data_IF_819476153063
#
_entry.id   IF_819476153063
#
_cell.length_a   1.000
_cell.length_b   1.000
_cell.length_c   1.000
_cell.angle_alpha   90.00
_cell.angle_beta   90.00
_cell.angle_gamma   90.00
#
_symmetry.space_group_name_H-M   'P 1'
#
loop_
_entity.id
_entity.type
_entity.pdbx_description
1 polymer ?
#
# COMPACT_ATOMS: atom_id res chain seq x y z
N UNK A 1 23.42 -13.27 -34.62
CA UNK A 1 22.30 -13.44 -33.20
C UNK A 1 22.84 -12.84 -31.83
N UNK A 2 21.89 -11.54 -32.21
CA UNK A 2 22.08 -10.37 -31.18
C UNK A 2 21.54 -10.72 -29.76
N UNK A 3 22.51 -11.17 -29.12
CA UNK A 3 22.28 -11.76 -27.77
C UNK A 3 21.62 -9.89 -27.18
N UNK A 4 20.48 -10.12 -27.16
CA UNK A 4 19.72 -9.35 -25.81
C UNK A 4 19.96 -8.90 -24.96
N UNK A 5 20.89 -7.93 -24.27
CA UNK A 5 20.75 -8.09 -22.87
C UNK A 5 20.24 -7.48 -22.25
N UNK A 6 19.00 -8.65 -21.62
CA UNK A 6 17.45 -7.93 -21.35
C UNK A 6 17.92 -7.12 -19.94
N UNK A 7 17.61 -6.09 -19.91
CA UNK A 7 17.77 -5.10 -18.82
C UNK A 7 16.73 -5.61 -17.78
N UNK A 8 17.76 -5.60 -16.20
CA UNK A 8 16.64 -6.70 -15.58
C UNK A 8 15.41 -5.61 -15.42
N UNK A 9 14.35 -6.63 -14.96
CA UNK A 9 12.77 -5.96 -14.80
C UNK A 9 13.17 -5.06 -13.50
N UNK A 10 12.52 -3.93 -13.44
CA UNK A 10 12.71 -3.05 -11.96
C UNK A 10 10.89 -3.25 -11.40
N UNK A 11 11.10 -2.60 -10.34
CA UNK A 11 10.10 -2.58 -9.60
C UNK A 11 10.44 -1.01 -9.43
N UNK A 12 8.71 0.14 -9.66
CA UNK A 12 9.02 1.48 -9.23
C UNK A 12 8.46 1.70 -8.34
N UNK A 13 8.23 3.19 -7.14
CA UNK A 13 7.93 3.24 -6.46
C UNK A 13 7.49 4.93 -6.27
N UNK A 14 6.59 5.25 -6.58
CA UNK A 14 6.07 7.06 -6.90
C UNK A 14 5.13 7.00 -5.66
N UNK A 15 5.61 7.98 -5.29
CA UNK A 15 5.19 9.32 -4.60
C UNK A 15 5.03 10.20 -4.79
N UNK A 16 3.71 10.73 -5.19
CA UNK A 16 2.88 12.09 -5.12
C UNK A 16 2.44 12.60 -3.99
N UNK A 17 2.89 13.99 -3.64
CA UNK A 17 2.28 14.68 -2.30
C UNK A 17 1.82 15.82 -3.55
N UNK A 18 0.60 15.96 -2.17
CA UNK A 18 -0.25 17.26 -2.77
C UNK A 18 -0.35 17.97 -1.62
N UNK A 19 -0.08 19.63 -1.66
CA UNK A 19 -0.35 20.59 -0.56
C UNK A 19 -0.33 21.68 -0.89
N UNK A 20 -0.94 23.07 -0.59
CA UNK A 20 -1.01 24.18 -0.75
C UNK A 20 0.01 24.79 -2.07
N UNK A 21 1.04 24.15 -1.94
CA UNK A 21 2.12 25.19 -3.18
C UNK A 21 1.94 23.93 -4.18
N UNK A 22 1.37 22.29 -4.34
CA UNK A 22 1.18 22.36 -5.20
C UNK A 22 1.61 20.27 -5.12
N UNK A 23 1.39 19.92 -6.45
CA UNK A 23 2.35 18.46 -6.66
C UNK A 23 3.03 18.22 -6.53
N UNK A 24 3.81 17.80 -5.72
CA UNK A 24 5.46 17.29 -5.64
C UNK A 24 5.21 15.84 -5.49
N UNK A 25 6.34 15.09 -6.83
CA UNK A 25 6.72 14.05 -7.39
C UNK A 25 8.07 13.28 -7.09
N UNK A 26 8.05 12.26 -6.95
CA UNK A 26 9.21 11.38 -6.78
C UNK A 26 9.10 10.15 -6.63
N UNK A 27 10.12 9.37 -7.26
CA UNK A 27 10.60 7.87 -7.66
C UNK A 27 11.78 7.22 -7.61
N UNK A 28 11.53 5.88 -6.76
CA UNK A 28 12.70 5.31 -6.42
C UNK A 28 12.23 4.05 -7.07
N UNK A 29 13.33 3.15 -7.39
CA UNK A 29 13.68 1.64 -8.54
C UNK A 29 14.25 0.50 -7.71
N UNK A 30 14.09 -0.45 -7.83
CA UNK A 30 15.19 -1.39 -7.50
C UNK A 30 14.76 -2.75 -8.48
N UNK A 31 16.01 -3.97 -8.51
CA UNK A 31 15.34 -4.82 -9.38
C UNK A 31 14.11 -5.83 -8.79
N UNK A 32 13.29 -5.78 -9.70
CA UNK A 32 11.97 -6.66 -9.42
C UNK A 32 11.96 -8.18 -8.85
N UNK A 33 13.07 -8.87 -9.18
CA UNK A 33 13.71 -10.10 -8.65
C UNK A 33 14.80 -10.11 -7.72
N UNK A 34 14.79 -10.98 -6.40
CA UNK A 34 13.29 -11.85 -6.29
C UNK A 34 12.33 -10.56 -5.11
N UNK A 35 12.61 -9.72 -5.16
CA UNK A 35 11.79 -9.08 -4.24
C UNK A 35 10.96 -7.70 -4.31
N UNK A 36 10.86 -7.42 -5.69
CA UNK A 36 10.30 -6.18 -6.72
C UNK A 36 8.76 -6.89 -6.99
N UNK A 37 8.29 -7.37 -5.88
CA UNK A 37 6.50 -7.86 -5.95
C UNK A 37 5.86 -6.56 -4.70
N UNK A 38 4.63 -5.79 -4.94
CA UNK A 38 4.18 -5.22 -3.42
C UNK A 38 3.85 -6.11 -2.98
N UNK A 39 4.17 -7.20 -2.42
CA UNK A 39 4.04 -7.95 -1.22
C UNK A 39 5.29 -7.45 -0.23
N UNK A 40 6.32 -7.00 -0.82
CA UNK A 40 7.42 -6.80 -0.22
C UNK A 40 7.94 -5.12 -0.08
N UNK A 41 7.36 -4.54 -0.36
CA UNK A 41 6.80 -2.89 -0.46
C UNK A 41 5.99 -2.39 -0.25
N UNK A 42 4.79 -2.73 0.21
CA UNK A 42 3.27 -2.20 0.44
C UNK A 42 3.60 -2.16 2.46
N UNK A 43 4.85 -2.69 2.86
CA UNK A 43 4.89 -3.06 4.34
C UNK A 43 5.51 -1.78 4.50
N UNK A 44 6.56 -1.52 3.97
CA UNK A 44 7.16 0.05 4.55
C UNK A 44 6.45 1.45 3.82
N UNK A 45 5.12 1.05 2.70
CA UNK A 45 4.38 2.59 2.36
C UNK A 45 3.36 2.34 3.59
N UNK A 46 2.50 1.10 4.21
CA UNK A 46 1.52 0.91 5.34
C UNK A 46 2.43 1.91 6.44
N UNK A 47 4.32 1.13 6.77
CA UNK A 47 4.71 2.30 8.11
C UNK A 47 4.55 3.44 7.94
N UNK A 48 4.86 4.12 6.76
CA UNK A 48 5.28 5.27 6.06
C UNK A 48 4.12 6.09 7.15
N UNK A 49 2.60 5.39 6.51
CA UNK A 49 1.46 6.61 6.38
C UNK A 49 1.26 5.98 8.27
N UNK A 50 1.11 5.22 9.18
CA UNK A 50 1.37 4.89 10.50
C UNK A 50 2.60 6.01 11.23
N UNK A 51 3.35 6.02 10.47
CA UNK A 51 4.28 7.31 10.99
C UNK A 51 3.60 8.69 11.00
N UNK A 52 2.95 9.34 9.66
CA UNK A 52 2.94 10.48 10.00
C UNK A 52 1.41 10.59 10.73
N UNK A 53 0.48 9.50 10.76
CA UNK A 53 -0.74 9.28 11.72
C UNK A 53 0.26 9.50 13.00
N UNK A 54 1.19 8.87 13.48
CA UNK A 54 1.65 8.86 15.06
C UNK A 54 2.11 10.29 15.45
N UNK A 55 3.06 10.87 14.57
CA UNK A 55 3.83 12.20 14.50
C UNK A 55 2.47 13.13 14.11
N UNK A 56 1.17 13.16 13.67
CA UNK A 56 -0.03 14.07 13.33
C UNK A 56 1.14 15.15 12.00
N UNK A 57 2.12 14.40 11.34
CA UNK A 57 2.98 15.15 10.39
C UNK A 57 2.09 15.26 9.27
N UNK A 58 2.30 16.10 8.12
CA UNK A 58 1.92 16.75 7.02
C UNK A 58 2.91 15.64 6.32
N UNK A 59 2.36 14.37 4.96
CA UNK A 59 3.18 14.63 3.77
C UNK A 59 4.41 15.27 3.58
N UNK A 60 5.54 14.91 3.16
CA UNK A 60 6.17 15.10 1.83
C UNK A 60 7.11 14.47 1.28
N UNK A 61 7.44 14.65 0.17
CA UNK A 61 8.54 13.64 -0.52
C UNK A 61 9.75 13.57 0.23
N UNK A 62 10.14 14.48 1.08
CA UNK A 62 11.76 14.52 1.49
C UNK A 62 11.37 13.69 3.30
N UNK A 63 9.91 13.95 3.72
CA UNK A 63 10.00 12.92 4.72
C UNK A 63 9.96 11.33 4.27
N UNK A 64 9.02 10.94 3.35
CA UNK A 64 8.91 9.85 2.47
C UNK A 64 10.75 9.32 2.35
N UNK A 65 11.24 9.88 1.54
CA UNK A 65 13.03 9.70 1.31
C UNK A 65 13.38 9.27 3.07
N UNK A 66 13.54 10.03 3.90
CA UNK A 66 13.78 9.79 5.06
C UNK A 66 13.08 8.65 5.79
N UNK A 67 12.00 8.09 5.43
CA UNK A 67 11.37 6.83 6.11
C UNK A 67 12.16 5.58 5.19
N UNK A 68 12.36 6.32 3.95
CA UNK A 68 13.41 4.90 3.36
C UNK A 68 14.74 4.70 3.67
N UNK A 69 15.37 5.97 4.02
CA UNK A 69 16.57 5.88 4.61
C UNK A 69 16.38 4.95 6.18
N UNK A 70 15.29 5.64 6.83
CA UNK A 70 15.71 4.38 7.98
C UNK A 70 15.45 3.04 7.84
N UNK A 71 15.22 2.73 7.60
CA UNK A 71 14.77 1.70 6.61
C UNK A 71 16.45 0.18 6.22
N UNK A 72 17.33 1.32 5.65
CA UNK A 72 18.32 0.90 5.77
C UNK A 72 19.28 -0.33 6.19
N UNK A 73 18.59 -0.57 7.93
CA UNK A 73 19.06 -1.76 8.32
C UNK A 73 18.09 -2.26 8.33
N UNK A 74 16.64 -2.31 7.77
CA UNK A 74 15.68 -3.38 7.90
C UNK A 74 15.72 -4.71 7.23
N UNK A 75 15.17 -5.94 7.73
CA UNK A 75 15.72 -7.02 6.78
C UNK A 75 15.06 -6.92 5.21
N UNK A 76 13.74 -6.00 4.68
CA UNK A 76 13.37 -6.13 3.64
C UNK A 76 14.30 -5.31 2.81
N UNK A 77 14.07 -5.86 1.52
CA UNK A 77 15.15 -4.74 0.44
C UNK A 77 13.94 -3.98 -0.06
N UNK A 78 14.11 -2.58 0.15
CA UNK A 78 13.53 -1.49 -0.72
C UNK A 78 13.95 -0.25 -1.71
N UNK A 79 13.28 0.07 -2.60
CA UNK A 79 14.00 1.20 -3.55
C UNK A 79 14.28 2.24 -2.89
N UNK A 80 15.65 2.06 -3.33
CA UNK A 80 16.75 2.78 -3.18
C UNK A 80 17.32 4.10 -3.94
N UNK A 81 17.67 3.78 -5.39
CA UNK A 81 18.09 3.94 -6.80
C UNK A 81 16.79 5.17 -7.41
N UNK A 82 17.31 6.92 -7.31
CA UNK A 82 16.53 7.44 -7.64
C UNK A 82 16.02 6.84 -9.61
N UNK A 83 14.84 7.06 -9.73
CA UNK A 83 13.88 6.75 -11.13
C UNK A 83 13.49 8.11 -11.99
N UNK A 84 14.31 8.58 -12.50
CA UNK A 84 13.84 9.84 -13.03
C UNK A 84 13.12 10.22 -14.31
N UNK A 85 12.79 8.93 -14.76
CA UNK A 85 11.92 8.53 -16.13
C UNK A 85 10.34 8.42 -15.60
N UNK A 86 9.68 8.18 -16.63
CA UNK A 86 8.08 8.44 -16.32
C UNK A 86 8.04 6.58 -16.04
N UNK A 87 7.42 6.12 -15.45
CA UNK A 87 7.64 4.53 -15.50
C UNK A 87 6.10 3.67 -16.08
N UNK A 88 5.23 4.46 -16.05
CA UNK A 88 4.38 3.89 -16.83
C UNK A 88 4.26 3.63 -19.01
N UNK A 89 5.68 4.30 -19.27
CA UNK A 89 6.01 3.80 -20.45
C UNK A 89 7.22 2.85 -20.57
N UNK A 90 7.95 3.09 -19.65
CA UNK A 90 9.43 2.37 -19.59
C UNK A 90 9.39 0.86 -19.54
N UNK A 91 9.64 -0.16 -20.49
CA UNK A 91 9.45 -1.42 -20.69
C UNK A 91 10.36 -2.80 -19.83
N UNK A 92 11.29 -1.93 -18.99
CA UNK A 92 11.30 -2.63 -17.90
C UNK A 92 10.89 -2.18 -16.98
N UNK A 93 10.15 -2.07 -16.55
CA UNK A 93 9.18 -1.73 -15.21
C UNK A 93 7.64 -2.61 -15.17
N UNK A 94 7.99 -3.75 -14.10
CA UNK A 94 7.47 -4.84 -14.28
C UNK A 94 6.36 -4.49 -13.04
N UNK A 95 6.43 -3.71 -12.26
CA UNK A 95 5.74 -3.66 -11.34
C UNK A 95 5.88 -1.35 -10.40
N UNK A 96 4.60 -1.30 -10.74
CA UNK A 96 4.77 0.42 -10.40
C UNK A 96 3.56 -0.02 -8.89
N UNK A 97 4.59 0.53 -7.89
CA UNK A 97 3.77 1.44 -6.79
C UNK A 97 3.72 2.85 -6.52
N UNK A 98 2.91 3.54 -6.93
CA UNK A 98 1.90 4.51 -6.65
C UNK A 98 1.42 5.10 -6.05
N UNK A 99 1.84 6.13 -4.99
CA UNK A 99 1.26 6.58 -3.42
C UNK A 99 1.04 7.91 -3.87
N UNK A 100 -0.10 8.41 -3.60
CA UNK A 100 -0.55 9.35 -3.62
C UNK A 100 -0.89 10.16 -2.30
N UNK A 101 -0.38 11.15 -1.51
CA UNK A 101 -0.59 11.34 -0.23
C UNK A 101 -1.11 12.82 -0.44
N UNK A 102 -2.25 13.40 0.88
CA UNK A 102 -2.79 14.87 1.08
C UNK A 102 -2.31 14.97 2.44
N UNK A 103 -2.40 16.06 2.94
CA UNK A 103 -2.56 16.58 4.42
C UNK A 103 -4.06 16.19 4.83
N UNK A 104 -4.18 15.94 6.06
CA UNK A 104 -5.66 15.22 6.78
C UNK A 104 -6.20 16.59 7.00
N UNK A 105 -7.98 16.31 6.54
CA UNK A 105 -8.58 16.92 6.85
C UNK A 105 -9.36 17.75 7.86
N UNK A 106 -9.72 18.68 8.48
CA UNK A 106 -10.83 19.31 9.69
C UNK A 106 -10.10 18.42 10.71
N UNK A 107 -11.18 17.46 10.85
CA UNK A 107 -10.89 16.72 12.42
C UNK A 107 -9.92 15.67 12.52
N UNK A 108 -10.23 14.98 11.09
CA UNK A 108 -9.12 13.71 10.32
C UNK A 108 -7.72 13.91 11.02
N UNK A 109 -7.21 12.25 11.54
CA UNK A 109 -6.00 12.65 12.06
C UNK A 109 -4.83 11.63 10.92
N UNK A 110 -5.46 10.94 10.09
CA UNK A 110 -4.91 10.32 8.80
C UNK A 110 -4.66 11.26 7.98
N UNK A 111 -3.59 10.82 6.99
CA UNK A 111 -3.20 11.63 6.05
C UNK A 111 -4.36 11.41 5.23
N UNK A 112 -4.90 11.67 3.82
CA UNK A 112 -5.49 11.52 2.97
C UNK A 112 -4.79 10.63 1.21
N UNK A 113 -5.07 9.99 1.75
CA UNK A 113 -4.09 8.94 0.37
C UNK A 113 -5.19 8.03 -0.79
N UNK A 114 -4.38 7.90 -1.81
CA UNK A 114 -4.66 6.67 -2.66
C UNK A 114 -3.31 5.96 -3.33
N UNK A 115 -3.78 4.84 -3.22
CA UNK A 115 -2.64 3.90 -3.30
C UNK A 115 -3.01 3.17 -4.86
N UNK A 116 -2.14 3.65 -6.24
CA UNK A 116 -2.12 2.15 -7.00
C UNK A 116 -1.07 1.44 -7.51
N UNK A 117 -1.21 0.16 -7.82
CA UNK A 117 -0.45 -1.14 -7.84
C UNK A 117 -0.94 -1.70 -9.54
N UNK A 118 0.06 -1.27 -9.86
CA UNK A 118 0.57 -1.68 -11.32
C UNK A 118 1.20 -2.96 -11.42
N UNK A 119 0.81 -4.35 -12.05
CA UNK A 119 1.81 -5.28 -12.16
C UNK A 119 1.82 -5.86 -13.76
N UNK A 120 2.76 -6.45 -13.92
CA UNK A 120 3.30 -6.73 -15.25
C UNK A 120 3.64 -8.20 -15.48
N UNK A 121 2.71 -8.99 -16.16
CA UNK A 121 2.83 -10.45 -16.52
C UNK A 121 4.19 -10.60 -17.14
N UNK A 122 5.12 -11.88 -17.32
CA UNK A 122 5.63 -11.84 -18.19
C UNK A 122 5.83 -11.70 -19.69
N UNK A 123 5.84 -11.04 -20.40
CA UNK A 123 5.09 -10.32 -22.13
C UNK A 123 5.48 -8.94 -22.76
N UNK A 124 4.55 -8.57 -23.32
CA UNK A 124 4.96 -7.57 -24.16
C UNK A 124 3.45 -6.74 -23.74
N UNK A 125 2.94 -6.50 -23.00
CA UNK A 125 1.88 -5.74 -23.03
C UNK A 125 1.20 -4.86 -21.87
N UNK A 126 0.29 -4.30 -21.73
CA UNK A 126 0.13 -2.81 -20.81
C UNK A 126 0.54 -2.77 -19.43
N UNK A 127 -0.61 -3.45 -18.93
CA UNK A 127 -0.21 -3.80 -17.38
C UNK A 127 -2.04 -5.06 -17.13
N UNK A 128 -0.95 -6.33 -15.98
CA UNK A 128 -1.87 -7.46 -16.29
C UNK A 128 -3.30 -7.31 -14.75
N UNK A 129 -1.90 -6.64 -13.82
CA UNK A 129 -3.17 -6.48 -12.81
C UNK A 129 -2.83 -5.22 -11.90
N UNK A 130 -4.15 -4.21 -12.04
CA UNK A 130 -4.11 -3.28 -11.91
C UNK A 130 -5.35 -2.76 -10.23
N UNK A 131 -4.59 -2.87 -9.33
CA UNK A 131 -5.36 -2.24 -8.18
C UNK A 131 -5.26 -1.00 -7.25
N UNK A 132 -6.58 -0.75 -6.77
CA UNK A 132 -6.79 0.53 -6.28
C UNK A 132 -7.29 0.66 -4.72
N UNK A 133 -6.79 1.64 -4.09
CA UNK A 133 -7.01 1.56 -2.90
C UNK A 133 -7.25 3.35 -2.20
N UNK A 134 -7.71 3.44 -1.29
CA UNK A 134 -8.70 4.59 -1.14
C UNK A 134 -8.27 4.61 0.38
N UNK A 135 -8.00 5.80 1.37
CA UNK A 135 -7.96 5.94 2.53
C UNK A 135 -6.60 5.17 3.21
N UNK A 136 -6.15 5.40 4.32
CA UNK A 136 -4.73 4.84 4.56
C UNK A 136 -5.73 3.23 5.29
N UNK A 137 -6.29 3.40 5.90
CA UNK A 137 -7.22 2.00 6.30
C UNK A 137 -6.79 1.02 5.57
N UNK A 138 -7.62 1.47 3.92
CA UNK A 138 -7.91 0.01 2.85
C UNK A 138 -6.34 -0.10 2.52
N UNK A 139 -5.27 0.86 2.31
CA UNK A 139 -3.89 0.50 2.53
C UNK A 139 -3.11 -0.05 3.21
N UNK A 140 -3.51 -0.09 4.36
CA UNK A 140 -2.99 -1.13 5.11
C UNK A 140 -3.47 -2.30 5.22
N UNK A 141 -4.83 -2.47 5.22
CA UNK A 141 -5.63 -4.03 4.88
C UNK A 141 -4.98 -4.46 3.66
N UNK A 142 -5.47 -3.75 2.92
CA UNK A 142 -4.47 -4.28 1.39
C UNK A 142 -3.00 -4.87 1.33
N UNK A 143 -2.27 -4.62 2.02
CA UNK A 143 -0.78 -4.50 2.54
C UNK A 143 -0.49 -6.21 2.97
N UNK A 144 -1.63 -6.07 4.12
CA UNK A 144 -1.82 -7.11 4.94
C UNK A 144 -2.14 -8.38 4.03
N UNK A 145 -3.26 -8.24 3.08
CA UNK A 145 -3.73 -9.34 1.79
C UNK A 145 -2.38 -9.62 1.05
N UNK A 146 -2.04 -8.70 0.39
CA UNK A 146 -0.52 -9.07 -0.64
C UNK A 146 0.60 -9.96 0.38
N UNK A 147 0.97 -9.39 1.51
CA UNK A 147 2.08 -10.03 1.85
C UNK A 147 1.18 -11.32 2.55
N UNK A 148 0.46 -11.48 3.04
CA UNK A 148 -0.15 -12.79 3.75
C UNK A 148 -0.04 -13.95 2.15
N UNK A 149 -0.70 -13.44 0.91
CA UNK A 149 -0.55 -14.08 -0.14
C UNK A 149 0.68 -14.71 -0.62
N UNK A 150 1.64 -13.54 -0.67
CA UNK A 150 3.41 -13.56 -1.01
C UNK A 150 3.41 -15.15 0.04
N UNK A 151 3.58 -14.66 1.36
CA UNK A 151 3.84 -16.09 2.35
C UNK A 151 3.33 -17.46 1.99
N UNK A 152 2.42 -17.07 1.80
CA UNK A 152 1.56 -18.81 1.50
C UNK A 152 1.76 -19.29 0.21
N UNK A 153 2.75 -18.05 -0.84
CA UNK A 153 3.25 -18.66 -2.62
C UNK A 153 4.60 -18.96 -2.11
N UNK A 154 5.29 -18.68 -1.32
CA UNK A 154 7.22 -18.67 -0.98
C UNK A 154 7.19 -20.41 0.00
N UNK A 155 5.96 -20.37 1.08
CA UNK A 155 5.47 -21.78 1.49
C UNK A 155 5.42 -22.96 0.68
N UNK A 156 4.26 -22.76 -0.23
CA UNK A 156 3.75 -23.62 -1.03
C UNK A 156 5.25 -24.03 -2.43
N UNK A 157 6.01 -22.77 -2.43
CA UNK A 157 7.02 -22.73 -3.48
C UNK A 157 8.02 -23.59 -3.01
N UNK A 158 8.45 -23.42 -1.35
CA UNK A 158 9.20 -24.70 -0.22
C UNK A 158 9.30 -26.19 -0.44
N UNK A 159 7.58 -26.60 -0.58
CA UNK A 159 6.92 -27.96 -0.84
C UNK A 159 7.95 -28.58 -1.87
N UNK A 160 7.96 -27.86 -3.10
CA UNK A 160 8.53 -28.36 -4.16
C UNK A 160 9.75 -27.61 -4.53
N UNK A 161 10.46 -27.08 -4.04
CA UNK A 161 11.82 -26.64 -3.84
C UNK A 161 12.31 -26.21 -2.20
N UNK A 162 13.00 -27.66 -2.06
CA UNK A 162 13.01 -26.96 -0.42
C UNK A 162 14.83 -26.36 -0.61
N UNK A 163 15.54 -25.76 -1.82
CA UNK A 163 16.88 -24.81 -1.75
C UNK A 163 17.13 -24.06 -0.47
N UNK A 164 17.83 -23.78 -0.02
CA UNK A 164 18.54 -22.88 1.21
C UNK A 164 18.12 -21.48 0.97
N UNK A 165 17.98 -20.94 -0.20
CA UNK A 165 17.55 -19.81 -0.98
C UNK A 165 15.76 -19.78 -0.24
N UNK A 166 15.17 -20.69 -1.11
CA UNK A 166 13.12 -20.64 -0.48
C UNK A 166 13.21 -21.01 0.56
N UNK A 167 14.53 -21.41 1.14
CA UNK A 167 13.88 -21.52 3.02
C UNK A 167 13.71 -19.94 3.61
N UNK A 168 15.17 -19.44 2.80
CA UNK A 168 15.54 -18.04 3.81
C UNK A 168 14.50 -17.05 3.25
N UNK A 169 13.73 -17.11 2.22
CA UNK A 169 13.07 -16.24 1.12
C UNK A 169 11.20 -16.33 1.74
N UNK A 170 11.14 -17.92 2.34
CA UNK A 170 9.78 -18.22 3.68
C UNK A 170 9.73 -17.42 4.86
N UNK A 171 11.04 -17.53 5.45
CA UNK A 171 11.71 -17.13 6.86
C UNK A 171 11.11 -15.72 6.93
N UNK A 172 12.10 -14.88 5.61
CA UNK A 172 11.57 -13.58 5.53
C UNK A 172 10.25 -13.00 5.44
N UNK A 173 9.54 -13.57 4.56
CA UNK A 173 8.04 -13.16 4.17
C UNK A 173 7.26 -13.54 5.41
N UNK A 174 7.45 -14.81 6.21
CA UNK A 174 6.72 -14.89 7.32
C UNK A 174 6.97 -13.35 8.49
N UNK A 175 8.11 -12.97 8.49
CA UNK A 175 8.64 -11.87 9.69
C UNK A 175 7.62 -10.73 9.35
N UNK A 176 7.63 -10.18 7.23
CA UNK A 176 6.90 -9.33 6.95
C UNK A 176 5.50 -9.23 7.17
N UNK A 177 4.58 -10.55 7.02
CA UNK A 177 3.64 -11.10 7.19
C UNK A 177 3.22 -11.11 9.03
N UNK A 178 4.02 -11.18 10.06
CA UNK A 178 3.89 -10.68 11.05
C UNK A 178 3.38 -9.11 11.37
N UNK A 179 4.68 -8.46 11.15
CA UNK A 179 5.19 -7.11 10.96
C UNK A 179 3.41 -6.43 10.18
N UNK A 180 2.95 -6.90 8.87
CA UNK A 180 1.94 -6.63 8.22
C UNK A 180 0.81 -6.68 8.98
N UNK A 181 0.37 -7.72 9.61
CA UNK A 181 -0.91 -8.48 10.73
C UNK A 181 -0.46 -7.32 11.62
N UNK A 182 0.58 -6.86 12.51
CA UNK A 182 0.32 -6.33 13.62
C UNK A 182 -0.11 -5.06 13.56
N UNK A 183 0.22 -4.14 12.29
CA UNK A 183 0.11 -2.72 11.75
C UNK A 183 -1.37 -2.84 11.68
N UNK A 184 -2.18 -4.07 10.82
CA UNK A 184 -3.25 -3.86 10.07
C UNK A 184 -4.19 -4.19 11.87
N UNK A 185 -4.20 -4.98 12.76
CA UNK A 185 -4.40 -5.19 14.04
C UNK A 185 -5.23 -3.88 14.60
N UNK A 186 -3.70 -3.25 14.66
CA UNK A 186 -3.99 -1.48 15.73
C UNK A 186 -4.71 -0.51 14.80
N UNK A 187 -4.49 -0.45 13.23
CA UNK A 187 -5.50 0.47 12.39
C UNK A 187 -6.98 -0.15 12.84
N UNK A 188 -7.23 -1.30 12.22
CA UNK A 188 -8.39 -2.27 13.14
C UNK A 188 -9.04 -1.65 13.88
N UNK A 189 -8.30 -1.66 15.32
CA UNK A 189 -8.99 -1.23 16.64
C UNK A 189 -9.18 0.06 16.93
N UNK A 190 -8.41 1.12 16.24
CA UNK A 190 -8.86 2.14 16.38
C UNK A 190 -9.90 2.95 15.41
N UNK A 191 -10.01 2.14 14.88
CA UNK A 191 -11.28 2.12 13.61
C UNK A 191 -12.31 1.87 13.92
N UNK A 192 -12.12 0.63 14.93
CA UNK A 192 -14.26 0.64 15.57
C UNK A 192 -13.90 1.42 16.39
N UNK A 193 -12.70 2.00 17.46
CA UNK A 193 -13.22 3.17 18.06
C UNK A 193 -13.70 4.04 17.76
N UNK A 194 -13.21 4.68 16.56
CA UNK A 194 -13.74 5.71 16.28
C UNK A 194 -15.34 5.26 15.52
N UNK A 195 -15.97 4.65 14.94
CA UNK A 195 -17.08 4.19 14.48
C UNK A 195 -18.06 4.05 15.89
N UNK A 196 -17.56 3.37 16.75
CA UNK A 196 -18.58 3.39 18.00
C UNK A 196 -18.89 4.81 18.49
N UNK A 197 -17.61 5.52 18.75
CA UNK A 197 -17.24 6.97 18.78
C UNK A 197 -18.96 7.68 18.07
N UNK A 198 -19.01 7.50 17.01
CA UNK A 198 -19.89 8.45 15.82
C UNK A 198 -21.08 7.78 16.41
N UNK A 199 -21.21 6.48 16.56
CA UNK A 199 -22.85 5.77 16.63
C UNK A 199 -22.54 6.28 17.89
N UNK A 200 -22.68 6.93 18.95
CA UNK A 200 -22.83 6.70 20.28
C UNK A 200 -23.18 8.96 20.39
N UNK A 201 -22.15 9.16 19.11
CA UNK A 201 -22.58 10.72 19.14
C UNK A 201 -23.90 10.91 18.15
N UNK A 202 -24.84 10.22 17.25
CA UNK A 202 -25.56 10.29 16.51
C UNK A 202 -26.45 9.14 17.05
N UNK A 203 -27.55 9.03 18.14
CA UNK A 203 -28.79 8.16 17.72
C UNK A 203 -29.45 8.65 17.16
N UNK A 204 -29.57 7.36 16.44
CA UNK A 204 -30.52 7.21 15.56
C UNK A 204 -32.01 8.03 15.42
N UNK A 205 -32.75 8.99 14.78
CA UNK A 205 -33.95 9.49 14.96
C UNK A 205 -34.43 8.42 14.54
N UNK A 206 -35.45 7.85 15.55
CA UNK A 206 -36.30 7.02 14.99
C UNK A 206 -37.59 7.26 14.08
N UNK A 207 -37.66 6.62 12.64
CA UNK A 207 -38.74 6.83 12.06
C UNK A 207 -39.90 7.24 12.66
N UNK A 208 -41.01 8.40 12.61
CA UNK A 208 -42.17 8.47 13.38
C UNK A 208 -42.99 7.70 12.34
N UNK A 209 -43.50 6.45 12.62
CA UNK A 209 -44.47 6.00 11.90
C UNK A 209 -45.58 6.80 11.62
N UNK A 210 -46.19 7.49 10.13
CA UNK A 210 -46.94 7.92 10.20
C UNK A 210 -48.48 7.30 9.83
N UNK A 211 -48.99 7.43 10.92
CA UNK A 211 -49.92 6.64 10.99
C UNK A 211 -51.27 7.05 9.68
N UNK A 212 -51.35 6.70 8.52
CA UNK A 212 -51.84 6.97 7.41
C UNK A 212 -53.68 6.81 7.97
N UNK A 213 -54.36 7.85 8.14
CA UNK A 213 -55.85 7.97 7.87
C UNK A 213 -56.25 7.65 6.75
N UNK A 214 -56.88 6.20 6.58
CA UNK A 214 -57.80 6.25 5.73
C UNK A 214 -59.19 7.29 5.18
N UNK A 215 -59.55 7.87 4.00
CA UNK A 215 -60.47 9.07 4.34
C UNK A 215 -61.63 7.67 3.13
N UNK A 216 -62.43 7.87 4.17
CA UNK A 216 -63.78 7.10 3.38
C UNK A 216 -64.38 8.14 2.29
N UNK A 217 -64.67 7.79 0.92
CA UNK A 217 -65.72 8.45 0.53
C UNK A 217 -66.86 7.64 0.30
N UNK A 218 -67.67 8.50 0.70
CA UNK A 218 -69.41 8.30 0.27
C UNK A 218 -70.10 8.65 -1.25
#
# INVERSE_FOLDING_TARGET
MHVRIQSPALLVLRLSVTDAAGTHRRSWSMPAAPSGSPAWQLPTVAAHLIRLHRRQAAPTVDGFAAHLAELSGAPIPFPQALYDYDPLHDGRVSCLIDLHTEPAQGNERWPRCSLMVLEQETGRCAWSRITRRHGAYAVIAHTHTEVAAEAQRLSDRRRSDPSGRTAALCELAEEVRVWAQRMHQQVKAEQTLIRAGQERDHPQTQPQTRRSKRVVLA
#
